data_IF_811575603510
#
_entry.id   IF_811575603510
#
_cell.length_a   1.000
_cell.length_b   1.000
_cell.length_c   1.000
_cell.angle_alpha   90.00
_cell.angle_beta   90.00
_cell.angle_gamma   90.00
#
_symmetry.space_group_name_H-M   'P 1'
#
loop_
_entity.id
_entity.type
_entity.pdbx_description
1 polymer ?
#
# COMPACT_ATOMS: atom_id res chain seq x y z
N UNK A 1 -15.31 13.40 9.12
CA UNK A 1 -14.23 13.12 7.83
C UNK A 1 -14.06 12.52 7.80
N UNK A 2 -14.46 11.45 6.42
CA UNK A 2 -14.05 10.28 6.37
C UNK A 2 -12.40 10.46 6.15
N UNK A 3 -11.56 9.64 6.20
CA UNK A 3 -10.21 9.69 5.92
C UNK A 3 -10.09 8.26 4.98
N UNK A 4 -9.71 8.45 3.80
CA UNK A 4 -9.33 7.52 2.74
C UNK A 4 -8.30 7.42 2.73
N UNK A 5 -7.97 6.07 2.98
CA UNK A 5 -6.10 5.10 3.40
C UNK A 5 -6.52 3.91 2.05
N UNK A 6 -5.18 4.29 1.53
CA UNK A 6 -4.85 2.82 0.54
C UNK A 6 -3.69 2.57 1.28
N UNK A 7 -3.40 0.93 1.57
CA UNK A 7 -3.06 -0.06 1.77
C UNK A 7 -2.10 -0.38 0.78
N UNK A 8 -1.00 0.30 0.71
CA UNK A 8 -0.16 -0.47 -0.46
C UNK A 8 0.96 -1.35 0.10
N UNK A 9 1.49 -2.51 -0.78
CA UNK A 9 2.87 -3.19 -0.20
C UNK A 9 2.57 -4.55 -0.46
N UNK A 10 3.55 -5.40 0.36
CA UNK A 10 3.26 -6.96 0.48
C UNK A 10 2.00 -7.57 1.53
N UNK A 11 1.98 -8.75 0.42
CA UNK A 11 0.16 -9.30 0.64
C UNK A 11 0.85 -11.00 1.09
N UNK A 12 2.05 -11.00 1.95
CA UNK A 12 2.21 -12.36 2.40
C UNK A 12 2.04 -11.94 3.95
N UNK A 13 1.57 -11.28 4.91
CA UNK A 13 1.50 -11.07 6.12
C UNK A 13 0.03 -10.29 5.97
N UNK A 14 -0.53 -10.63 7.52
CA UNK A 14 -1.86 -10.04 7.62
C UNK A 14 -1.98 -8.43 8.17
N UNK A 15 -0.68 -7.96 8.28
CA UNK A 15 -0.90 -6.92 8.58
C UNK A 15 -1.70 -5.39 7.92
N UNK A 16 -2.62 -5.56 6.89
CA UNK A 16 -3.47 -5.00 6.58
C UNK A 16 -4.79 -5.25 7.35
N UNK A 17 -5.07 -6.36 7.61
CA UNK A 17 -6.33 -6.70 8.86
C UNK A 17 -5.79 -6.62 9.99
N UNK A 18 -4.60 -5.91 10.39
CA UNK A 18 -4.50 -5.89 12.18
C UNK A 18 -4.87 -4.13 11.79
N UNK A 19 -4.34 -3.71 10.49
CA UNK A 19 -4.82 -1.99 10.77
C UNK A 19 -6.46 -1.84 11.21
N UNK A 20 -6.83 -2.56 9.62
CA UNK A 20 -8.11 -2.61 9.26
C UNK A 20 -9.11 -2.85 10.86
N UNK A 21 -8.84 -3.81 11.65
CA UNK A 21 -9.05 -4.02 12.64
C UNK A 21 -8.78 -3.51 13.78
N UNK A 22 -7.75 -2.23 13.76
CA UNK A 22 -7.63 -1.89 14.94
C UNK A 22 -7.99 -0.59 14.83
N UNK A 23 -7.96 -0.11 13.58
CA UNK A 23 -9.32 1.26 13.40
C UNK A 23 -10.37 1.13 13.37
N UNK A 24 -11.34 0.08 13.79
CA UNK A 24 -12.48 0.13 14.29
C UNK A 24 -13.07 1.39 14.88
N UNK A 25 -13.99 1.87 15.00
CA UNK A 25 -14.43 2.96 15.24
C UNK A 25 -13.39 4.52 14.84
N UNK A 26 -12.98 4.47 14.16
CA UNK A 26 -12.26 5.42 13.34
C UNK A 26 -13.17 6.02 12.10
N UNK A 27 -13.29 7.17 11.31
CA UNK A 27 -13.99 7.90 10.06
C UNK A 27 -12.55 7.51 9.48
N UNK A 28 -12.47 5.72 9.06
CA UNK A 28 -11.51 5.72 7.79
C UNK A 28 -12.03 4.83 7.23
N UNK A 29 -11.96 5.04 5.14
CA UNK A 29 -12.29 4.11 4.92
C UNK A 29 -10.86 3.58 4.02
N UNK A 30 -10.81 2.10 4.22
CA UNK A 30 -9.41 1.63 3.65
C UNK A 30 -10.08 1.07 2.15
N UNK A 31 -8.78 1.13 1.36
CA UNK A 31 -8.45 0.24 -0.15
C UNK A 31 -7.43 -0.15 -0.22
N UNK A 32 -7.25 -1.05 -1.19
CA UNK A 32 -5.63 -1.51 -1.80
C UNK A 32 -5.72 -2.57 -2.71
N UNK A 33 -5.05 -3.04 -3.05
CA UNK A 33 -4.62 -3.59 -4.54
C UNK A 33 -5.35 -5.10 -4.13
N UNK A 34 -5.50 -6.02 -5.62
CA UNK A 34 -6.07 -7.51 -5.24
C UNK A 34 -5.12 -7.97 -4.91
N UNK A 35 -5.56 -8.58 -3.49
CA UNK A 35 -4.22 -9.39 -2.88
C UNK A 35 -4.37 -11.29 -3.45
N UNK A 36 -5.27 -11.42 -4.31
CA UNK A 36 -5.10 -13.30 -4.60
C UNK A 36 -4.67 -12.49 -5.64
N UNK A 37 -3.45 -13.84 -5.56
CA UNK A 37 -2.02 -13.80 -6.25
C UNK A 37 -2.25 -14.44 -7.63
N UNK A 38 -3.49 -15.39 -7.67
CA UNK A 38 -3.69 -15.95 -9.20
C UNK A 38 -4.03 -15.24 -9.78
N UNK A 39 -5.40 -14.39 -9.50
CA UNK A 39 -6.41 -13.32 -10.00
C UNK A 39 -5.52 -11.87 -10.60
N UNK A 40 -4.92 -11.85 -9.74
CA UNK A 40 -3.65 -10.37 -9.87
C UNK A 40 -3.16 -10.56 -11.25
N UNK A 41 -2.29 -11.84 -11.37
CA UNK A 41 -1.19 -12.58 -12.54
C UNK A 41 -2.13 -12.70 -13.57
N UNK A 42 -3.03 -13.17 -13.48
CA UNK A 42 -3.74 -13.77 -14.87
C UNK A 42 -4.67 -12.87 -15.32
N UNK A 43 -5.39 -11.97 -14.67
CA UNK A 43 -6.55 -11.25 -15.26
C UNK A 43 -6.48 -10.34 -16.71
N UNK A 44 -4.71 -10.59 -17.14
CA UNK A 44 -4.35 -9.75 -18.25
C UNK A 44 -5.30 -10.49 -19.22
N UNK A 45 -4.92 -11.98 -19.20
CA UNK A 45 -4.96 -12.95 -20.12
C UNK A 45 -6.10 -13.50 -19.84
N UNK A 46 -6.62 -13.45 -19.18
CA UNK A 46 -7.92 -13.85 -18.62
C UNK A 46 -9.12 -13.10 -19.40
N UNK A 47 -8.93 -11.70 -19.07
CA UNK A 47 -9.79 -10.87 -20.12
C UNK A 47 -9.57 -10.15 -21.62
N UNK A 48 -8.24 -10.00 -21.55
CA UNK A 48 -7.60 -9.21 -22.86
C UNK A 48 -6.97 -10.48 -23.73
N UNK A 49 -7.41 -12.06 -23.43
CA UNK A 49 -7.18 -12.71 -24.44
C UNK A 49 -5.25 -13.55 -23.88
N UNK A 50 -5.29 -14.61 -24.12
CA UNK A 50 -4.31 -15.84 -24.02
C UNK A 50 -3.01 -15.44 -24.38
N UNK A 51 -1.98 -15.23 -22.96
CA UNK A 51 -0.77 -14.56 -23.76
C UNK A 51 0.15 -15.92 -23.75
N UNK A 52 1.13 -15.75 -24.88
CA UNK A 52 2.20 -17.17 -24.72
C UNK A 52 3.46 -16.90 -24.35
N UNK A 53 4.20 -15.25 -24.82
CA UNK A 53 5.18 -14.72 -24.03
C UNK A 53 4.57 -13.94 -22.73
N UNK A 54 5.79 -14.54 -21.81
CA UNK A 54 5.63 -14.90 -20.64
C UNK A 54 5.83 -13.12 -20.08
N UNK A 55 6.49 -12.37 -20.38
CA UNK A 55 6.94 -10.75 -20.82
C UNK A 55 5.41 -10.22 -20.99
N UNK A 56 4.68 -10.37 -21.74
CA UNK A 56 3.39 -9.47 -22.04
C UNK A 56 2.27 -10.50 -21.28
N UNK A 57 2.72 -11.30 -20.83
CA UNK A 57 1.66 -12.17 -19.82
C UNK A 57 1.72 -11.31 -19.00
N UNK A 58 2.94 -11.26 -17.98
CA UNK A 58 3.12 -10.42 -17.04
C UNK A 58 2.56 -8.47 -17.27
N UNK A 59 2.95 -8.33 -18.39
CA UNK A 59 2.97 -6.92 -18.75
C UNK A 59 1.31 -6.68 -18.86
N UNK A 60 0.70 -7.63 -19.57
CA UNK A 60 -1.47 -7.31 -19.51
C UNK A 60 -1.49 -7.35 -17.79
N UNK A 61 -1.08 -8.51 -17.41
CA UNK A 61 -1.41 -8.12 -15.77
C UNK A 61 -0.85 -7.23 -15.31
N UNK A 62 0.01 -6.75 -15.12
CA UNK A 62 0.54 -5.43 -14.57
C UNK A 62 -0.59 -4.02 -14.89
N UNK A 63 -0.59 -4.48 -16.27
CA UNK A 63 -1.49 -3.02 -16.60
C UNK A 63 -3.02 -2.87 -15.96
N UNK A 64 -3.34 -3.96 -16.15
CA UNK A 64 -4.43 -3.94 -15.60
C UNK A 64 -4.83 -3.46 -14.08
N UNK A 65 -4.16 -4.06 -13.47
CA UNK A 65 -3.59 -3.86 -11.99
C UNK A 65 -3.18 -2.32 -12.12
N UNK A 66 -2.37 -1.47 -12.93
CA UNK A 66 -2.06 -0.04 -12.53
C UNK A 66 -3.39 0.60 -12.83
N UNK A 67 -4.66 0.13 -13.58
CA UNK A 67 -5.85 1.36 -13.66
C UNK A 67 -6.34 0.94 -12.12
N UNK A 68 -6.61 0.02 -11.20
CA UNK A 68 -6.75 0.02 -10.31
C UNK A 68 -6.03 0.78 -9.15
N UNK A 69 -4.63 0.40 -9.39
CA UNK A 69 -3.22 0.84 -8.24
C UNK A 69 -3.63 2.46 -8.16
N UNK A 70 -3.43 3.21 -9.80
CA UNK A 70 -3.43 4.51 -9.56
C UNK A 70 -4.72 4.96 -9.27
N UNK A 71 -5.85 4.88 -9.65
CA UNK A 71 -7.11 5.29 -9.13
C UNK A 71 -6.68 4.82 -7.50
N UNK A 72 -6.91 4.22 -6.71
CA UNK A 72 -6.48 4.10 -4.87
C UNK A 72 -5.60 5.00 -4.78
N UNK A 73 -4.46 4.99 -5.01
CA UNK A 73 -3.50 6.40 -4.79
C UNK A 73 -4.09 7.49 -4.86
N UNK A 74 -4.57 8.19 -5.91
CA UNK A 74 -5.18 9.59 -6.15
C UNK A 74 -6.47 9.70 -5.63
N UNK A 75 -7.21 8.66 -5.02
CA UNK A 75 -8.20 8.84 -4.32
C UNK A 75 -8.41 9.12 -2.93
N UNK A 76 -6.86 8.30 -2.33
CA UNK A 76 -6.26 8.40 -1.16
C UNK A 76 -6.08 9.90 -0.22
N UNK A 77 -6.54 9.89 0.86
CA UNK A 77 -5.85 10.94 1.81
C UNK A 77 -5.04 10.50 1.93
N UNK A 78 -4.42 9.61 2.58
CA UNK A 78 -2.81 9.00 3.36
C UNK A 78 -2.87 7.85 2.64
N UNK A 79 -1.58 7.57 2.04
CA UNK A 79 -1.23 6.20 1.36
C UNK A 79 -0.54 4.99 2.63
N UNK A 80 -0.41 4.49 2.80
CA UNK A 80 0.52 3.43 3.70
C UNK A 80 1.31 2.02 2.90
N UNK A 81 2.45 2.64 2.78
CA UNK A 81 3.02 1.79 2.36
C UNK A 81 3.75 0.84 3.13
N UNK A 82 3.56 -0.88 3.28
CA UNK A 82 4.14 -1.96 3.65
C UNK A 82 5.12 -2.15 2.90
N UNK A 83 6.74 -2.15 3.54
CA UNK A 83 8.03 -2.99 3.08
C UNK A 83 8.37 -3.96 4.21
N UNK A 84 7.76 -5.75 3.75
CA UNK A 84 7.89 -6.93 4.47
C UNK A 84 9.57 -7.38 4.06
N UNK A 85 10.03 -8.72 4.31
CA UNK A 85 11.06 -9.07 4.37
C UNK A 85 11.29 -10.09 3.12
N UNK A 86 10.11 -10.24 2.70
CA UNK A 86 9.73 -11.29 1.71
C UNK A 86 9.85 -10.61 0.23
N UNK A 87 10.36 -11.44 -0.83
CA UNK A 87 10.60 -10.69 -2.06
C UNK A 87 11.37 -9.52 -2.27
N UNK A 88 11.63 -8.79 -3.16
CA UNK A 88 12.31 -7.31 -3.72
C UNK A 88 10.91 -6.21 -3.89
N UNK A 89 10.32 -5.55 -3.23
CA UNK A 89 9.03 -5.51 -3.12
C UNK A 89 9.29 -3.70 -4.37
N UNK A 90 9.66 -3.76 -5.03
CA UNK A 90 9.68 -3.20 -6.64
C UNK A 90 8.54 -2.28 -6.63
N UNK A 91 7.51 -2.83 -6.48
CA UNK A 91 5.86 -2.51 -6.68
C UNK A 91 5.11 -1.65 -5.70
N UNK A 92 5.62 -2.05 -4.54
CA UNK A 92 5.56 -1.13 -3.22
C UNK A 92 6.64 0.34 -3.47
N UNK A 93 7.70 0.32 -3.47
CA UNK A 93 8.58 0.79 -3.80
C UNK A 93 7.98 1.88 -5.00
N UNK A 94 7.52 1.45 -6.31
CA UNK A 94 7.13 2.52 -7.08
C UNK A 94 5.66 3.10 -6.98
N UNK A 95 5.07 2.65 -5.95
CA UNK A 95 3.53 2.94 -5.48
C UNK A 95 4.23 3.82 -4.50
N UNK A 96 4.80 4.06 -3.66
CA UNK A 96 5.67 5.29 -2.73
C UNK A 96 5.85 6.44 -3.87
N UNK A 97 6.83 6.10 -4.45
CA UNK A 97 7.12 7.32 -5.80
C UNK A 97 6.23 7.89 -5.70
N UNK A 98 5.29 7.45 -6.93
CA UNK A 98 3.98 7.62 -7.63
C UNK A 98 2.75 8.04 -6.56
N UNK A 99 2.42 8.24 -5.11
CA UNK A 99 2.15 8.37 -4.06
C UNK A 99 2.74 9.86 -4.02
N UNK A 100 4.35 9.99 -3.34
CA UNK A 100 5.05 10.99 -3.54
C UNK A 100 5.05 12.07 -4.80
N UNK A 101 4.81 11.86 -5.75
CA UNK A 101 4.98 12.70 -6.84
C UNK A 101 3.32 13.18 -7.13
N UNK A 102 2.37 12.75 -6.19
CA UNK A 102 1.04 13.21 -6.35
C UNK A 102 0.64 14.10 -5.00
N UNK A 103 1.96 14.10 -4.24
CA UNK A 103 1.95 14.90 -3.34
C UNK A 103 0.79 14.49 -2.15
N UNK A 104 0.94 13.23 -2.19
CA UNK A 104 -0.07 11.84 -1.22
C UNK A 104 0.80 12.19 0.46
N UNK A 105 -0.45 12.15 1.69
CA UNK A 105 0.24 11.98 2.57
C UNK A 105 0.65 10.46 2.65
N UNK A 106 2.33 10.08 2.70
CA UNK A 106 2.81 8.87 3.27
C UNK A 106 3.48 8.00 4.44
N UNK A 107 3.06 7.37 4.97
CA UNK A 107 2.87 6.73 6.05
C UNK A 107 4.10 5.27 5.48
N UNK A 108 5.20 4.98 6.07
CA UNK A 108 5.92 3.65 6.13
C UNK A 108 5.75 3.13 6.74
N UNK A 109 5.24 1.67 6.28
CA UNK A 109 5.57 0.31 7.48
C UNK A 109 6.80 -0.48 7.04
N UNK A 110 7.40 -0.27 7.79
CA UNK A 110 8.91 -0.76 7.72
C UNK A 110 9.51 -1.57 8.73
N UNK A 111 10.48 -2.90 8.77
CA UNK A 111 10.91 -3.16 9.58
C UNK A 111 12.69 -2.41 9.76
N UNK A 112 12.88 -2.18 11.11
CA UNK A 112 14.70 -1.25 11.25
C UNK A 112 15.49 -1.89 9.77
N UNK A 113 15.50 -3.00 9.86
CA UNK A 113 16.46 -3.43 8.48
C UNK A 113 16.38 -2.93 7.58
N UNK A 114 15.56 -2.62 7.24
CA UNK A 114 15.32 -1.79 5.32
C UNK A 114 15.36 -0.46 5.85
N UNK A 115 16.05 0.44 6.40
CA UNK A 115 15.96 1.97 6.74
C UNK A 115 17.28 2.35 5.98
N UNK A 116 18.14 1.58 5.55
CA UNK A 116 19.35 2.34 4.93
C UNK A 116 18.79 1.93 3.06
N UNK A 117 18.14 0.69 2.48
CA UNK A 117 17.34 0.67 1.61
C UNK A 117 16.21 1.48 1.13
N UNK A 118 15.48 1.89 1.97
CA UNK A 118 14.38 2.69 2.24
C UNK A 118 14.13 4.22 2.26
N UNK A 119 15.88 4.60 2.50
CA UNK A 119 15.88 6.38 2.80
C UNK A 119 15.45 7.14 2.01
N UNK A 120 15.26 7.09 0.69
CA UNK A 120 14.54 7.74 -0.22
C UNK A 120 13.18 7.92 -0.04
N UNK A 121 12.63 6.47 0.23
CA UNK A 121 11.30 6.26 0.52
C UNK A 121 11.06 6.93 1.73
N UNK A 122 11.73 6.57 3.29
CA UNK A 122 11.55 7.52 4.14
C UNK A 122 11.82 9.00 4.64
N UNK A 123 11.91 9.42 3.69
CA UNK A 123 12.37 10.77 3.13
C UNK A 123 11.38 11.41 2.79
N UNK A 124 10.87 10.83 2.09
CA UNK A 124 9.37 10.36 1.03
C UNK A 124 8.19 11.28 2.19
N UNK A 125 8.28 10.20 3.46
CA UNK A 125 7.31 10.30 4.28
C UNK A 125 6.75 11.02 5.37
N UNK A 126 5.91 10.72 6.04
CA UNK A 126 5.74 12.13 6.51
C UNK A 126 5.50 11.48 8.03
N UNK A 127 5.45 9.67 8.11
CA UNK A 127 5.85 8.85 9.14
C UNK A 127 6.51 7.46 9.14
N UNK A 128 7.20 7.05 9.42
CA UNK A 128 7.51 5.47 9.61
C UNK A 128 7.62 4.77 10.90
N UNK A 129 6.39 3.61 10.54
CA UNK A 129 5.99 2.94 11.51
C UNK A 129 6.94 1.82 11.14
N UNK A 130 6.98 0.92 12.65
CA UNK A 130 7.53 0.03 12.62
C UNK A 130 6.35 -1.81 12.99
N UNK A 131 5.41 -1.42 13.20
CA UNK A 131 4.64 -2.21 13.93
C UNK A 131 2.77 -1.43 13.21
N UNK A 132 2.01 -2.48 12.48
CA UNK A 132 0.75 -2.19 12.42
C UNK A 132 0.07 -1.16 13.45
N UNK A 133 0.19 -1.61 14.64
CA UNK A 133 -0.15 -0.49 15.85
C UNK A 133 -0.11 1.08 15.66
N UNK A 134 1.02 1.23 15.50
CA UNK A 134 1.58 2.47 15.37
C UNK A 134 0.84 3.22 14.08
N UNK A 135 0.45 2.36 13.26
CA UNK A 135 0.28 3.10 12.04
C UNK A 135 -1.77 3.55 12.43
N UNK A 136 -2.30 2.78 13.17
CA UNK A 136 -3.86 2.66 13.62
C UNK A 136 -3.40 3.70 15.00
N UNK A 137 -2.19 4.36 15.75
CA UNK A 137 -2.16 5.28 16.57
C UNK A 137 -2.22 6.79 15.88
N UNK A 138 -1.39 6.74 14.70
CA UNK A 138 -1.47 7.87 13.80
C UNK A 138 -2.37 8.09 13.04
N UNK A 139 -3.19 7.20 12.56
CA UNK A 139 -4.47 7.44 11.72
C UNK A 139 -5.53 7.94 12.83
N UNK A 140 -5.72 7.62 14.41
CA UNK A 140 -6.15 7.84 14.90
C UNK A 140 -5.85 9.63 15.51
N UNK A 141 -4.59 10.28 15.65
CA UNK A 141 -4.11 11.00 16.17
C UNK A 141 -4.60 11.49 14.77
N UNK A 142 -4.19 11.88 13.34
CA UNK A 142 -5.06 12.65 12.68
C UNK A 142 -6.24 12.60 12.57
N UNK A 143 -7.17 12.46 12.66
CA UNK A 143 -8.41 12.41 13.02
C UNK A 143 -9.47 13.21 14.22
N UNK A 144 -8.11 12.74 15.03
CA UNK A 144 -9.37 13.15 16.71
C UNK A 144 -7.97 14.20 17.11
N UNK A 145 -6.55 14.36 16.78
CA UNK A 145 -6.07 15.14 17.99
C UNK A 145 -5.38 14.39 19.36
N UNK A 146 -6.29 12.92 19.69
CA UNK A 146 -6.04 12.38 20.75
C UNK A 146 -4.81 11.64 20.55
N UNK A 147 -3.77 11.48 21.49
CA UNK A 147 -2.66 10.53 22.15
C UNK A 147 -3.22 9.17 21.81
N UNK A 148 -2.79 7.88 21.99
CA UNK A 148 -2.63 6.58 23.05
C UNK A 148 -2.94 6.98 24.22
N UNK A 149 -3.80 5.95 24.72
CA UNK A 149 -3.65 5.71 26.38
C UNK A 149 -2.77 5.06 26.85
#
# INVERSE_FOLDING_TARGET
MTLNVYLSGEIHTDWREQIVTGAQGLDVSFSGPVTDHAASDDCGVAILGAEPDKYWHDHKGAMVNAIRTRKGISDADVVVVRFGDKYKQWNAAFDAGYAAALGKSIIVLSPPEHQHALKEVHAAALAVAEEPAQVVALLRYVLTGALPA
#
